data_IF_845573054206
#
_entry.id   IF_845573054206
#
_cell.length_a   1.000
_cell.length_b   1.000
_cell.length_c   1.000
_cell.angle_alpha   90.00
_cell.angle_beta   90.00
_cell.angle_gamma   90.00
#
_symmetry.space_group_name_H-M   'P 1'
#
loop_
_entity.id
_entity.type
_entity.pdbx_description
1 polymer ?
#
# COMPACT_ATOMS: atom_id res chain seq x y z
N UNK A 1 -10.77 25.49 2.44
CA UNK A 1 -10.05 23.86 2.05
C UNK A 1 -8.75 24.22 0.74
N UNK A 2 -7.58 24.11 1.08
CA UNK A 2 -6.50 24.41 0.31
C UNK A 2 -7.00 23.70 -1.27
N UNK A 3 -6.41 24.18 -2.26
CA UNK A 3 -6.56 24.02 -3.88
C UNK A 3 -5.34 22.61 -3.71
N UNK A 4 -5.14 22.07 -3.01
CA UNK A 4 -4.07 20.92 -2.96
C UNK A 4 -4.23 19.72 -2.87
N UNK A 5 -3.99 18.55 -3.66
CA UNK A 5 -4.26 17.01 -3.22
C UNK A 5 -2.93 16.33 -3.16
N UNK A 6 -2.37 15.54 -2.25
CA UNK A 6 -1.16 14.86 -2.13
C UNK A 6 -1.27 13.56 -2.36
N UNK A 7 -0.49 12.81 -2.76
CA UNK A 7 -1.15 11.65 -3.11
C UNK A 7 0.51 10.95 -3.21
N UNK A 8 0.58 10.00 -1.50
CA UNK A 8 1.72 9.28 -1.13
C UNK A 8 1.51 7.71 -1.74
N UNK A 9 2.65 7.23 -2.25
CA UNK A 9 3.29 5.81 -2.06
C UNK A 9 3.03 5.40 -0.37
N UNK A 10 3.59 4.47 -0.37
CA UNK A 10 3.45 3.85 0.68
C UNK A 10 4.75 3.54 2.10
N UNK A 11 5.08 2.11 1.27
CA UNK A 11 6.61 1.57 1.19
C UNK A 11 7.69 2.89 0.82
N UNK A 12 8.82 2.81 1.53
CA UNK A 12 9.80 3.24 1.02
C UNK A 12 9.47 4.99 0.73
N UNK A 13 8.58 5.55 1.58
CA UNK A 13 7.80 6.83 1.21
C UNK A 13 7.10 7.75 2.26
N UNK A 14 6.53 6.17 3.12
CA UNK A 14 5.88 7.26 4.56
C UNK A 14 6.71 6.16 5.38
N UNK A 15 7.20 4.77 5.20
CA UNK A 15 7.55 3.91 5.96
C UNK A 15 9.14 3.95 5.18
N UNK A 16 10.08 3.87 6.42
CA UNK A 16 11.84 3.64 5.84
C UNK A 16 11.92 2.07 5.72
N UNK A 17 11.18 1.31 5.08
CA UNK A 17 11.04 -0.08 4.90
C UNK A 17 10.07 -0.48 3.80
N UNK A 18 9.82 -1.25 2.95
CA UNK A 18 8.97 -2.23 2.56
C UNK A 18 8.16 -3.03 3.64
N UNK A 19 6.98 -2.89 3.69
CA UNK A 19 5.88 -3.48 5.02
C UNK A 19 5.62 -4.66 4.72
N UNK A 20 5.87 -5.57 3.86
CA UNK A 20 5.67 -7.02 3.22
C UNK A 20 7.05 -7.97 3.84
N UNK A 21 8.52 -7.34 3.02
CA UNK A 21 9.79 -7.84 3.96
C UNK A 21 9.71 -7.32 5.46
N UNK A 22 9.12 -6.01 5.95
CA UNK A 22 9.47 -6.14 7.18
C UNK A 22 8.89 -6.93 8.51
N UNK A 23 7.38 -7.55 7.99
CA UNK A 23 6.92 -9.18 8.06
C UNK A 23 7.33 -10.32 7.97
N UNK A 24 7.59 -10.57 7.01
CA UNK A 24 8.24 -11.70 6.13
C UNK A 24 9.82 -11.75 7.29
N UNK A 25 10.99 -10.87 7.24
CA UNK A 25 11.98 -10.63 7.81
C UNK A 25 11.88 -10.83 9.73
N UNK A 26 10.69 -10.40 10.12
CA UNK A 26 10.23 -10.37 11.48
C UNK A 26 10.21 -11.43 12.37
N UNK A 27 9.55 -12.83 11.23
CA UNK A 27 8.84 -13.96 11.54
C UNK A 27 9.91 -14.94 11.14
N UNK A 28 11.31 -14.81 9.92
CA UNK A 28 11.80 -15.91 9.85
C UNK A 28 11.31 -16.38 8.32
N UNK A 29 10.40 -15.80 8.04
CA UNK A 29 9.89 -16.16 6.21
C UNK A 29 10.28 -15.80 4.94
N UNK A 30 11.48 -15.29 5.18
CA UNK A 30 12.37 -14.51 3.81
C UNK A 30 12.86 -15.47 3.02
N UNK A 31 13.43 -16.97 3.25
CA UNK A 31 13.69 -17.72 2.04
C UNK A 31 12.31 -18.56 1.75
N UNK A 32 11.46 -18.66 2.64
CA UNK A 32 10.63 -18.98 1.74
C UNK A 32 9.31 -18.05 0.58
N UNK A 33 9.76 -16.74 1.00
CA UNK A 33 9.21 -15.82 0.44
C UNK A 33 10.25 -15.53 -1.06
N UNK A 34 11.29 -15.49 -0.91
CA UNK A 34 12.42 -15.70 -2.29
C UNK A 34 11.82 -16.80 -2.81
N UNK A 35 11.79 -18.10 -2.49
CA UNK A 35 11.65 -19.12 -3.06
C UNK A 35 10.19 -18.66 -4.26
N UNK A 36 8.70 -18.04 -3.70
CA UNK A 36 7.98 -17.81 -4.17
C UNK A 36 7.71 -16.66 -4.91
N UNK A 37 8.04 -16.00 -5.10
CA UNK A 37 8.80 -14.61 -5.29
C UNK A 37 9.92 -14.85 -6.81
N UNK A 38 10.21 -15.83 -7.18
CA UNK A 38 11.15 -16.43 -8.13
C UNK A 38 10.38 -17.16 -9.18
N UNK A 39 8.90 -17.92 -8.82
CA UNK A 39 8.07 -18.42 -9.19
C UNK A 39 6.48 -17.85 -9.54
N UNK A 40 6.37 -16.81 -8.83
CA UNK A 40 4.91 -16.29 -9.22
C UNK A 40 4.59 -14.50 -8.86
N UNK A 41 3.90 -13.94 -9.00
CA UNK A 41 3.56 -12.61 -8.52
C UNK A 41 3.75 -12.28 -7.01
N UNK A 42 4.30 -10.86 -6.59
CA UNK A 42 4.84 -10.62 -5.04
C UNK A 42 3.12 -11.14 -4.48
N UNK A 43 2.08 -10.45 -4.95
CA UNK A 43 0.66 -10.73 -3.91
C UNK A 43 0.16 -11.59 -3.72
N UNK A 44 0.37 -13.21 -5.00
CA UNK A 44 0.12 -14.02 -4.52
C UNK A 44 1.34 -14.89 -3.31
N UNK A 45 2.57 -14.57 -3.76
CA UNK A 45 3.54 -15.29 -3.11
C UNK A 45 3.31 -14.67 -0.98
N UNK A 46 3.03 -13.49 -1.11
CA UNK A 46 2.83 -12.76 0.21
C UNK A 46 1.39 -13.45 1.43
N UNK A 47 0.24 -13.66 0.27
CA UNK A 47 -0.66 -14.41 0.07
C UNK A 47 -0.38 -15.94 0.94
N UNK A 48 0.50 -17.12 0.07
CA UNK A 48 1.16 -18.06 0.97
C UNK A 48 1.67 -18.09 2.08
N UNK A 49 2.70 -16.68 2.43
CA UNK A 49 3.31 -16.73 3.29
C UNK A 49 2.07 -16.27 4.40
N UNK A 50 1.58 -15.83 4.12
CA UNK A 50 0.16 -15.19 5.55
C UNK A 50 -0.26 -16.41 5.89
N UNK A 51 -0.45 -17.31 4.95
CA UNK A 51 -1.25 -18.71 5.06
C UNK A 51 -0.01 -19.65 6.17
N UNK A 52 1.11 -19.67 5.52
CA UNK A 52 2.27 -20.43 6.39
C UNK A 52 2.46 -20.06 7.92
N UNK A 53 2.15 -18.71 8.33
CA UNK A 53 2.46 -17.82 8.97
C UNK A 53 1.34 -18.61 10.25
N UNK A 54 0.18 -18.50 9.80
CA UNK A 54 -0.95 -18.82 10.45
C UNK A 54 -0.81 -20.24 10.59
N UNK A 55 -0.44 -20.87 9.11
CA UNK A 55 -0.02 -22.45 9.94
C UNK A 55 0.58 -22.91 11.28
N UNK A 56 1.48 -21.71 11.61
CA UNK A 56 2.72 -21.99 12.48
C UNK A 56 2.47 -21.34 14.05
N UNK A 57 0.85 -21.13 13.88
CA UNK A 57 0.20 -20.45 15.01
C UNK A 57 0.36 -18.69 15.12
N UNK A 58 0.71 -18.41 13.86
CA UNK A 58 1.24 -16.68 13.82
C UNK A 58 -0.08 -16.20 14.24
N UNK A 59 -0.44 -15.43 14.70
CA UNK A 59 -1.93 -14.41 15.15
C UNK A 59 -1.90 -13.75 14.08
N UNK A 60 -3.13 -13.26 13.79
CA UNK A 60 -2.83 -11.66 13.05
C UNK A 60 -2.76 -10.55 13.66
N UNK A 61 -2.90 -10.71 15.39
CA UNK A 61 -2.08 -9.34 16.76
C UNK A 61 -1.04 -9.24 17.19
N UNK A 62 -0.29 -11.05 16.52
CA UNK A 62 1.36 -11.09 16.63
C UNK A 62 2.07 -10.00 14.81
N UNK A 63 1.05 -10.06 14.09
CA UNK A 63 1.51 -9.23 12.64
C UNK A 63 1.24 -7.83 13.16
N UNK A 64 -0.21 -8.04 13.89
CA UNK A 64 -0.27 -5.98 14.04
C UNK A 64 0.84 -5.53 14.71
N UNK A 65 1.23 -6.51 15.74
CA UNK A 65 2.49 -5.95 16.72
C UNK A 65 4.07 -5.75 15.95
N UNK A 66 3.69 -6.44 14.97
CA UNK A 66 5.13 -6.61 14.25
C UNK A 66 5.26 -4.91 13.34
N UNK A 67 4.34 -4.71 12.50
CA UNK A 67 3.87 -3.76 11.87
C UNK A 67 3.54 -2.72 12.54
N UNK A 68 3.38 -2.32 13.82
CA UNK A 68 3.42 -1.13 14.50
C UNK A 68 4.78 -0.69 14.95
N UNK A 69 5.77 -1.43 14.78
CA UNK A 69 7.46 -1.64 15.30
C UNK A 69 8.21 -1.39 14.08
N UNK A 70 7.13 -0.89 12.64
CA UNK A 70 7.86 -0.84 11.44
C UNK A 70 8.45 1.03 11.60
N UNK A 71 9.66 1.24 10.78
CA UNK A 71 9.99 2.30 11.33
C UNK A 71 9.35 3.38 10.02
N UNK A 72 8.96 4.82 10.69
CA UNK A 72 8.66 5.64 9.46
C UNK A 72 9.74 6.35 9.10
N UNK A 73 9.70 6.90 7.71
CA UNK A 73 10.91 8.05 7.31
C UNK A 73 10.86 9.48 8.70
N UNK A 74 11.71 9.52 8.61
CA UNK A 74 12.16 10.75 9.66
C UNK A 74 11.23 11.83 9.14
N UNK A 75 10.25 12.65 10.41
CA UNK A 75 9.25 13.32 9.84
C UNK A 75 8.44 13.70 9.09
N UNK A 76 8.05 12.25 8.58
CA UNK A 76 6.93 12.29 7.76
C UNK A 76 5.58 12.38 8.38
N UNK A 77 5.37 11.74 9.41
CA UNK A 77 4.31 11.61 10.71
C UNK A 77 3.75 13.27 10.54
N UNK A 78 4.92 14.10 11.25
CA UNK A 78 4.60 15.54 11.06
C UNK A 78 3.89 16.50 9.78
N UNK A 79 4.78 16.08 9.00
CA UNK A 79 4.45 15.97 7.81
C UNK A 79 3.32 16.37 7.22
N UNK A 80 2.69 14.93 7.38
CA UNK A 80 1.21 14.63 7.00
C UNK A 80 0.78 15.28 8.09
N UNK A 81 0.51 15.38 9.52
CA UNK A 81 -0.08 15.78 10.35
C UNK A 81 -0.20 17.41 9.83
N UNK A 82 0.48 18.34 9.64
CA UNK A 82 0.62 19.37 9.12
C UNK A 82 -0.23 19.88 7.70
N UNK A 83 -0.06 19.26 6.82
CA UNK A 83 -0.37 19.36 5.56
C UNK A 83 -1.78 19.13 6.11
N UNK A 84 -2.24 18.26 6.11
CA UNK A 84 -4.19 17.76 6.69
C UNK A 84 -4.25 19.45 6.91
N UNK A 85 -3.76 19.74 8.34
CA UNK A 85 -4.33 20.45 9.03
C UNK A 85 -4.44 22.18 8.36
N UNK A 86 -3.64 22.23 7.13
CA UNK A 86 -3.23 23.36 6.29
C UNK A 86 -4.91 23.05 4.97
N UNK A 87 -5.31 21.63 5.47
CA UNK A 87 -6.21 21.72 4.88
C UNK A 87 -6.25 21.14 3.39
N UNK A 88 -5.16 20.74 3.04
CA UNK A 88 -4.72 19.29 1.96
C UNK A 88 -5.40 18.26 1.89
N UNK A 89 -5.74 17.73 0.80
CA UNK A 89 -6.53 16.49 0.51
C UNK A 89 -5.40 15.32 0.34
N UNK A 90 -5.24 14.37 1.30
CA UNK A 90 -4.15 13.45 0.93
C UNK A 90 -5.29 12.04 1.31
N UNK A 91 -4.06 11.57 0.19
CA UNK A 91 -4.62 10.23 -0.67
C UNK A 91 -3.29 9.12 -0.52
N UNK A 92 -3.05 7.92 -0.40
CA UNK A 92 -2.25 6.88 -0.38
C UNK A 92 -2.65 5.90 -2.02
N UNK A 93 -1.74 5.49 -2.24
CA UNK A 93 -2.16 4.28 -3.95
C UNK A 93 -0.77 3.72 -4.14
N UNK A 94 -0.52 2.64 -3.23
CA UNK A 94 0.92 1.57 -2.67
C UNK A 94 0.07 -0.21 -3.05
N UNK A 95 1.26 -0.76 -3.50
CA UNK A 95 1.21 -2.23 -3.73
C UNK A 95 1.10 -3.08 -2.32
N UNK A 96 0.95 -1.96 -1.20
CA UNK A 96 0.54 -3.59 0.28
C UNK A 96 -0.68 -4.04 -0.12
N UNK A 97 -0.68 -3.92 1.32
CA UNK A 97 -2.33 -4.40 1.65
C UNK A 97 -3.35 -3.22 2.83
N UNK A 98 -4.06 -3.45 2.54
CA UNK A 98 -5.23 -2.88 3.17
C UNK A 98 -4.78 -2.55 4.81
N UNK A 99 -4.83 -4.31 5.24
CA UNK A 99 -4.93 -4.32 6.78
C UNK A 99 -3.27 -3.71 7.37
N UNK A 100 -2.43 -3.89 6.05
CA UNK A 100 -0.59 -3.34 6.08
C UNK A 100 -1.11 -1.66 7.02
N UNK A 101 -1.41 -1.22 5.63
CA UNK A 101 -1.42 0.46 5.79
C UNK A 101 -2.34 1.04 6.84
N UNK A 102 -3.09 0.59 7.63
CA UNK A 102 -4.35 1.01 8.19
C UNK A 102 -3.57 0.54 9.80
N UNK A 103 -3.53 -0.40 9.76
CA UNK A 103 -2.33 -0.82 11.56
C UNK A 103 -1.72 -0.35 11.62
N UNK A 104 -0.22 0.33 11.04
CA UNK A 104 0.39 1.26 11.03
C UNK A 104 -0.20 2.88 10.83
N UNK A 105 -0.86 3.13 9.64
CA UNK A 105 -1.69 4.59 9.99
C UNK A 105 -2.22 4.56 11.40
N UNK A 106 -2.98 3.95 11.58
CA UNK A 106 -3.90 3.79 13.04
C UNK A 106 -2.80 4.08 14.74
N UNK A 107 -1.77 3.54 14.66
CA UNK A 107 -1.10 3.08 15.30
C UNK A 107 -0.26 4.55 15.90
N UNK A 108 -0.20 5.07 14.28
CA UNK A 108 0.93 6.69 14.20
C UNK A 108 -0.45 7.51 14.61
N UNK A 109 -1.45 7.62 14.64
CA UNK A 109 -2.74 8.56 14.98
C UNK A 109 -2.39 8.80 13.31
N UNK A 110 -2.37 8.53 12.17
CA UNK A 110 -2.73 9.01 10.96
C UNK A 110 -3.52 8.80 9.60
N UNK A 111 -4.10 7.95 10.15
CA UNK A 111 -5.23 7.16 9.77
C UNK A 111 -6.16 8.20 8.81
N UNK A 112 -6.71 8.63 9.89
CA UNK A 112 -7.81 10.06 9.86
C UNK A 112 -7.00 11.21 9.04
N UNK A 113 -6.40 11.39 8.82
CA UNK A 113 -5.66 12.32 8.09
C UNK A 113 -5.76 12.36 6.57
N UNK A 114 -5.94 10.77 5.98
CA UNK A 114 -6.20 10.53 4.72
C UNK A 114 -7.56 10.62 4.16
N UNK A 115 -7.86 10.73 2.73
CA UNK A 115 -9.49 10.80 2.71
C UNK A 115 -9.68 10.21 1.94
N UNK A 116 -8.54 8.99 1.11
CA UNK A 116 -8.32 8.05 0.29
C UNK A 116 -7.72 7.16 0.60
N UNK A 117 -7.81 5.66 0.11
CA UNK A 117 -6.41 5.13 0.19
C UNK A 117 -6.75 3.62 -0.74
N UNK A 118 -5.83 3.24 -2.01
CA UNK A 118 -6.26 2.81 -2.57
C UNK A 118 -4.57 1.89 -2.52
N UNK A 119 -5.42 0.60 -2.38
CA UNK A 119 -4.36 -0.45 -2.42
C UNK A 119 -4.71 -2.04 -2.55
N UNK A 120 -3.85 -3.24 -2.31
CA UNK A 120 -4.61 -4.23 -2.67
C UNK A 120 -5.38 -4.72 -1.27
N UNK A 121 -7.19 -5.51 -1.58
CA UNK A 121 -7.98 -5.47 -0.58
C UNK A 121 -7.08 -6.94 0.27
N UNK A 122 -7.31 -6.74 1.32
CA UNK A 122 -7.29 -7.92 2.53
C UNK A 122 -8.29 -7.84 3.41
N UNK A 123 -8.90 -9.24 3.71
CA UNK A 123 -9.72 -10.23 4.73
C UNK A 123 -9.07 -10.82 5.12
N UNK A 124 -9.15 -10.62 7.24
CA UNK A 124 -9.25 -11.80 7.81
C UNK A 124 -10.05 -12.83 7.43
N UNK A 125 -10.23 -13.93 7.03
CA UNK A 125 -10.81 -14.60 7.22
C UNK A 125 -11.48 -15.40 8.05
N UNK A 126 -12.38 -16.59 8.28
CA UNK A 126 -13.17 -17.65 9.03
C UNK A 126 -12.24 -17.85 10.16
N UNK A 127 -11.19 -18.49 9.62
CA UNK A 127 -9.85 -19.45 10.27
C UNK A 127 -9.02 -18.24 11.04
N UNK A 128 -9.01 -16.96 11.04
CA UNK A 128 -8.38 -16.26 11.90
C UNK A 128 -6.65 -15.87 10.58
N UNK A 129 -6.59 -15.93 9.50
CA UNK A 129 -5.57 -15.76 8.30
C UNK A 129 -5.99 -14.64 7.92
N UNK A 130 -5.15 -13.64 8.13
CA UNK A 130 -4.61 -12.90 6.63
C UNK A 130 -4.80 -13.46 5.48
N UNK A 131 -5.83 -12.62 4.83
CA UNK A 131 -6.27 -12.99 3.09
C UNK A 131 -5.88 -11.50 1.97
N UNK A 132 -4.73 -11.85 1.31
CA UNK A 132 -4.40 -10.97 0.24
C UNK A 132 -4.95 -11.17 -1.00
N UNK A 133 -5.73 -10.00 -1.60
CA UNK A 133 -6.09 -10.14 -2.82
C UNK A 133 -5.16 -9.05 -3.98
N UNK A 134 -5.37 -9.23 -5.10
CA UNK A 134 -5.19 -8.37 -6.30
C UNK A 134 -6.13 -7.52 -6.17
N UNK A 135 -5.89 -5.78 -6.00
CA UNK A 135 -6.90 -4.72 -6.51
C UNK A 135 -7.30 -4.44 -8.16
N UNK A 136 -8.51 -5.40 -8.23
CA UNK A 136 -8.89 -5.32 -9.55
C UNK A 136 -10.07 -4.00 -9.63
N UNK A 137 -9.60 -2.73 -9.25
CA UNK A 137 -10.25 -1.96 -9.92
C UNK A 137 -10.45 -1.97 -11.61
N UNK A 138 -11.57 -1.82 -12.17
CA UNK A 138 -12.12 -1.41 -12.83
C UNK A 138 -11.62 -3.03 -14.26
N UNK A 139 -13.21 -3.83 -14.54
CA UNK A 139 -13.43 -4.63 -15.10
C UNK A 139 -13.30 -3.76 -16.74
N UNK A 140 -11.98 -3.10 -17.04
CA UNK A 140 -11.77 -2.82 -18.39
C UNK A 140 -10.85 -3.36 -19.01
N UNK A 141 -11.33 -4.48 -20.07
CA UNK A 141 -9.85 -4.99 -20.27
C UNK A 141 -9.12 -4.20 -21.58
N UNK A 142 -8.38 -3.09 -20.92
CA UNK A 142 -7.01 -2.61 -21.45
C UNK A 142 -6.65 -1.56 -20.60
N UNK A 143 -5.36 -1.25 -20.23
CA UNK A 143 -4.58 -0.53 -19.75
C UNK A 143 -4.13 0.78 -20.83
N UNK A 144 -4.70 2.04 -20.85
CA UNK A 144 -4.37 2.91 -21.72
C UNK A 144 -2.76 2.88 -22.89
N UNK A 145 -2.36 2.46 -21.79
CA UNK A 145 -1.39 1.66 -22.41
C UNK A 145 -1.20 0.00 -23.19
N UNK A 146 -1.34 -0.19 -24.15
CA UNK A 146 -0.91 -1.14 -24.81
C UNK A 146 0.01 -2.42 -24.65
N UNK A 147 0.69 -2.05 -23.61
CA UNK A 147 1.56 -2.50 -22.81
C UNK A 147 1.61 -3.79 -22.07
N UNK A 148 1.60 -4.89 -22.31
CA UNK A 148 1.55 -6.06 -21.50
C UNK A 148 2.21 -5.58 -19.94
N UNK A 149 2.02 -4.76 -19.45
CA UNK A 149 3.16 -4.41 -18.65
C UNK A 149 2.91 -3.91 -17.16
N UNK A 150 1.65 -3.70 -17.23
CA UNK A 150 0.82 -3.65 -15.67
C UNK A 150 0.87 -4.99 -14.61
N UNK A 151 1.72 -4.80 -13.44
CA UNK A 151 1.28 -5.56 -12.60
C UNK A 151 -0.01 -6.53 -12.16
N UNK A 152 -0.14 -7.64 -12.11
CA UNK A 152 -1.12 -8.17 -11.97
C UNK A 152 -1.98 -8.04 -10.85
N UNK A 153 -1.63 -7.45 -10.03
CA UNK A 153 -2.19 -6.85 -8.35
C UNK A 153 -2.78 -5.69 -8.30
N UNK A 154 -2.34 -4.64 -9.15
CA UNK A 154 -2.71 -2.56 -9.14
C UNK A 154 -1.94 -2.39 -9.80
N UNK A 155 -2.67 -1.49 -11.05
CA UNK A 155 -2.02 -0.71 -11.87
C UNK A 155 -2.29 1.07 -11.02
N UNK A 156 -0.92 1.02 -10.44
CA UNK A 156 -0.91 2.85 -10.16
C UNK A 156 -1.11 3.87 -10.83
N UNK A 157 -1.15 3.64 -12.64
CA UNK A 157 -1.10 4.18 -13.12
C UNK A 157 -2.65 4.86 -13.07
N UNK A 158 -3.30 3.95 -13.70
CA UNK A 158 -4.74 4.49 -13.85
C UNK A 158 -4.93 4.89 -12.66
N UNK A 159 -5.24 4.56 -11.36
CA UNK A 159 -5.60 5.06 -10.07
C UNK A 159 -4.95 6.66 -9.76
N UNK A 160 -3.95 6.68 -10.63
CA UNK A 160 -3.16 8.18 -10.34
C UNK A 160 -4.16 8.89 -11.39
N UNK A 161 -4.19 8.60 -12.67
CA UNK A 161 -5.05 9.45 -13.56
C UNK A 161 -6.80 9.62 -13.35
N UNK A 162 -7.00 8.33 -12.80
CA UNK A 162 -8.76 9.29 -11.63
C UNK A 162 -8.82 9.92 -10.95
N UNK A 163 -7.83 10.04 -10.20
CA UNK A 163 -6.70 10.96 -9.07
C UNK A 163 -7.01 12.09 -10.22
N UNK A 164 -6.15 12.24 -10.66
CA UNK A 164 -6.00 13.48 -11.68
C UNK A 164 -7.14 13.66 -12.12
N UNK A 165 -8.15 13.45 -13.25
CA UNK A 165 -9.59 13.93 -13.52
C UNK A 165 -9.92 14.77 -12.43
N UNK A 166 -10.09 13.95 -10.99
CA UNK A 166 -11.16 14.74 -10.00
C UNK A 166 -10.36 15.69 -9.31
N UNK A 167 -9.09 15.53 -9.83
CA UNK A 167 -8.40 17.02 -9.14
C UNK A 167 -8.55 17.98 -10.47
N UNK A 168 -9.15 17.91 -11.25
CA UNK A 168 -8.72 19.14 -12.43
C UNK A 168 -9.94 19.40 -12.42
N UNK A 169 -11.29 18.38 -12.50
CA UNK A 169 -13.00 18.72 -12.20
C UNK A 169 -12.61 19.61 -10.98
N UNK A 170 -11.84 19.76 -9.92
CA UNK A 170 -12.07 20.05 -8.22
C UNK A 170 -11.11 21.54 -8.62
N UNK A 171 -10.67 21.86 -9.64
CA UNK A 171 -9.71 22.61 -9.88
C UNK A 171 -8.36 22.72 -8.48
N UNK A 172 -7.52 21.50 -8.24
CA UNK A 172 -6.69 21.28 -7.22
C UNK A 172 -5.65 21.24 -8.28
N UNK A 173 -4.67 21.53 -7.56
CA UNK A 173 -2.76 21.08 -7.77
C UNK A 173 -2.61 19.94 -7.25
N UNK A 174 -2.22 18.73 -7.83
CA UNK A 174 -1.56 17.29 -7.44
C UNK A 174 -0.19 17.38 -6.60
N UNK A 175 -0.19 16.84 -5.84
CA UNK A 175 1.58 16.59 -5.35
C UNK A 175 1.58 15.28 -5.48
N UNK A 176 2.61 14.27 -5.98
CA UNK A 176 2.71 13.17 -6.00
C UNK A 176 4.39 12.81 -5.01
N UNK A 177 4.13 12.21 -4.22
CA UNK A 177 5.27 11.70 -2.99
C UNK A 177 5.15 10.44 -3.62
N UNK A 178 6.88 9.79 -3.89
CA UNK A 178 6.94 8.63 -3.72
C UNK A 178 8.68 7.86 -4.10
N UNK A 179 9.31 7.10 -3.83
CA UNK A 179 10.42 6.58 -3.81
C UNK A 179 11.09 6.32 -5.22
N UNK A 180 10.25 6.79 -6.33
CA UNK A 180 10.65 6.65 -7.70
C UNK A 180 10.59 5.06 -8.53
N UNK A 181 9.79 4.14 -7.60
CA UNK A 181 10.11 2.56 -8.37
C UNK A 181 9.06 2.03 -8.94
N UNK A 182 7.87 2.85 -8.67
CA UNK A 182 6.61 2.39 -8.83
C UNK A 182 6.35 3.26 -9.78
N UNK A 183 6.30 4.66 -9.86
CA UNK A 183 5.89 5.20 -11.02
C UNK A 183 6.28 5.76 -12.20
N UNK A 184 7.55 4.86 -12.71
CA UNK A 184 8.68 5.22 -13.48
C UNK A 184 8.68 3.88 -14.15
N UNK A 185 8.47 2.82 -13.28
CA UNK A 185 8.20 1.51 -13.96
C UNK A 185 6.95 1.02 -14.35
N UNK A 186 6.38 1.02 -15.60
CA UNK A 186 4.97 0.22 -15.49
C UNK A 186 3.99 1.27 -15.38
N UNK A 187 3.84 2.21 -16.61
CA UNK A 187 2.69 2.77 -17.51
C UNK A 187 3.59 3.35 -18.62
#
# INVERSE_FOLDING_TARGET
>A
MAAVMIVFDFDKTILDCDSDNWVVDGFGFTRLFDKLTSTMPWNSAMDIVMANMHSQGITIDDIANCLKKAPLIPHIASTIKIAHSLGCELKIVSDANVFFIETILKHHGLFDCFSEINTNPSVIDEQGRLRIFPCHDLKSSSCISNLDSCPPNMCKGRIIERIKTNAEERNKRIIYLGDGRVITAQC
#
